data_IF_897256961603
#
_entry.id   IF_897256961603
#
_cell.length_a   1.000
_cell.length_b   1.000
_cell.length_c   1.000
_cell.angle_alpha   90.00
_cell.angle_beta   90.00
_cell.angle_gamma   90.00
#
_symmetry.space_group_name_H-M   'P 1'
#
loop_
_entity.id
_entity.type
_entity.pdbx_description
1 polymer ?
#
# COMPACT_ATOMS: atom_id res chain seq x y z
N UNK A 1 -25.28 -16.15 33.59
CA UNK A 1 -24.90 -14.99 34.62
C UNK A 1 -24.20 -14.00 34.02
N UNK A 2 -23.94 -13.36 32.99
CA UNK A 2 -23.39 -12.79 32.46
C UNK A 2 -24.55 -11.68 32.03
N UNK A 3 -25.87 -11.48 31.71
CA UNK A 3 -26.67 -10.78 31.58
C UNK A 3 -27.01 -9.74 32.78
N UNK A 4 -27.02 -10.13 33.95
CA UNK A 4 -27.45 -9.21 35.09
C UNK A 4 -26.21 -8.32 35.94
N UNK A 5 -25.35 -8.62 35.51
CA UNK A 5 -23.81 -8.40 35.92
C UNK A 5 -23.94 -6.91 34.92
N UNK A 6 -24.19 -7.40 33.61
CA UNK A 6 -24.26 -6.37 32.02
C UNK A 6 -25.06 -5.46 32.28
N UNK A 7 -25.55 -5.06 33.05
CA UNK A 7 -27.15 -3.77 33.66
C UNK A 7 -26.55 -3.13 34.23
N UNK A 8 -26.07 -3.53 35.28
CA UNK A 8 -25.32 -2.91 36.46
C UNK A 8 -23.83 -2.53 36.71
N UNK A 9 -23.50 -2.57 35.36
CA UNK A 9 -21.41 -2.54 35.21
C UNK A 9 -21.06 -2.54 34.37
N UNK A 10 -22.09 -2.44 33.29
CA UNK A 10 -21.93 -2.18 31.77
C UNK A 10 -21.33 -3.15 30.99
N UNK A 11 -20.84 -3.31 29.45
CA UNK A 11 -20.88 -4.72 28.84
C UNK A 11 -19.45 -5.20 29.86
N UNK A 12 -19.00 -6.64 29.66
CA UNK A 12 -17.51 -7.07 30.32
C UNK A 12 -16.37 -6.73 29.41
N UNK A 13 -15.20 -6.05 29.89
CA UNK A 13 -14.44 -5.14 29.20
C UNK A 13 -13.59 -6.67 27.96
N UNK A 14 -13.29 -7.84 28.39
CA UNK A 14 -13.25 -8.92 27.82
C UNK A 14 -13.83 -9.24 27.05
N UNK A 15 -15.15 -9.51 26.87
CA UNK A 15 -16.38 -9.71 25.75
C UNK A 15 -16.26 -9.00 24.85
N UNK A 16 -16.01 -7.25 25.36
CA UNK A 16 -15.97 -6.44 24.02
C UNK A 16 -14.60 -6.71 23.22
N UNK A 17 -13.60 -6.48 24.04
CA UNK A 17 -12.64 -7.00 23.11
C UNK A 17 -12.24 -8.08 22.05
N UNK A 18 -12.43 -8.62 22.67
CA UNK A 18 -13.20 -10.25 21.66
C UNK A 18 -14.31 -9.77 20.70
N UNK A 19 -14.75 -8.92 20.42
CA UNK A 19 -16.01 -8.42 19.46
C UNK A 19 -14.86 -7.75 18.85
N UNK A 20 -14.14 -6.71 19.28
CA UNK A 20 -13.63 -5.34 17.95
C UNK A 20 -12.75 -6.33 17.76
N UNK A 21 -12.26 -7.43 18.34
CA UNK A 21 -11.05 -8.58 17.73
C UNK A 21 -11.42 -9.17 16.97
N UNK A 22 -12.86 -9.89 16.62
CA UNK A 22 -13.27 -10.87 15.53
C UNK A 22 -13.96 -9.82 14.53
N UNK A 23 -13.73 -8.87 14.88
CA UNK A 23 -15.00 -7.69 13.77
C UNK A 23 -13.49 -7.46 13.05
N UNK A 24 -12.55 -7.16 13.40
CA UNK A 24 -11.33 -6.79 12.71
C UNK A 24 -10.78 -7.51 12.24
N UNK A 25 -11.26 -9.11 12.33
CA UNK A 25 -10.15 -10.46 11.78
C UNK A 25 -10.83 -10.84 10.58
N UNK A 26 -12.17 -10.62 10.79
CA UNK A 26 -13.59 -10.86 9.40
C UNK A 26 -13.12 -9.74 8.49
N UNK A 27 -13.05 -8.55 8.90
CA UNK A 27 -12.55 -7.72 7.64
C UNK A 27 -11.45 -7.53 7.12
N UNK A 28 -10.25 -8.15 8.26
CA UNK A 28 -8.77 -8.54 7.50
C UNK A 28 -9.00 -9.26 6.03
N UNK A 29 -9.84 -10.43 6.52
CA UNK A 29 -10.27 -12.28 6.13
C UNK A 29 -10.74 -11.47 4.53
N UNK A 30 -11.91 -10.71 4.17
CA UNK A 30 -12.42 -10.15 3.43
C UNK A 30 -11.85 -9.61 2.63
N UNK A 31 -10.61 -8.36 3.10
CA UNK A 31 -9.88 -7.39 2.28
C UNK A 31 -8.46 -8.58 1.84
N UNK A 32 -8.44 -9.46 2.13
CA UNK A 32 -7.56 -10.66 1.88
C UNK A 32 -8.23 -11.64 0.71
N UNK A 33 -9.48 -11.33 0.59
CA UNK A 33 -9.77 -12.72 -0.45
C UNK A 33 -10.32 -11.53 -1.60
N UNK A 34 -10.60 -10.59 -1.16
CA UNK A 34 -10.86 -9.44 -2.17
C UNK A 34 -9.33 -9.12 -2.66
N UNK A 35 -8.07 -8.88 -2.39
CA UNK A 35 -6.59 -8.96 -2.91
C UNK A 35 -6.48 -10.21 -3.38
N UNK A 36 -6.41 -11.35 -3.47
CA UNK A 36 -6.63 -12.41 -4.09
C UNK A 36 -7.10 -12.94 -5.64
N UNK A 37 -8.46 -11.91 -5.27
CA UNK A 37 -9.58 -12.16 -6.57
C UNK A 37 -8.73 -10.74 -7.24
N UNK A 38 -8.82 -9.71 -7.37
CA UNK A 38 -7.55 -8.85 -7.58
C UNK A 38 -6.66 -9.17 -8.90
N UNK A 39 -5.64 -9.70 -7.45
CA UNK A 39 -4.15 -10.13 -8.18
C UNK A 39 -4.75 -11.34 -9.18
N UNK A 40 -5.88 -12.51 -9.35
CA UNK A 40 -6.08 -13.24 -10.18
C UNK A 40 -6.49 -12.55 -11.55
N UNK A 41 -7.10 -11.34 -11.42
CA UNK A 41 -8.00 -10.82 -12.28
C UNK A 41 -6.78 -9.79 -13.04
N UNK A 42 -5.62 -9.57 -12.45
CA UNK A 42 -4.77 -8.28 -13.12
C UNK A 42 -3.77 -9.50 -13.84
N UNK A 43 -3.20 -10.69 -12.75
CA UNK A 43 -2.30 -11.53 -14.42
C UNK A 43 -3.32 -11.90 -15.87
N UNK A 44 -5.01 -12.63 -15.43
CA UNK A 44 -5.78 -12.88 -16.45
C UNK A 44 -5.68 -11.44 -17.62
N UNK A 45 -6.41 -10.31 -17.00
CA UNK A 45 -6.07 -9.24 -18.01
C UNK A 45 -5.26 -8.59 -18.69
N UNK A 46 -3.70 -9.32 -17.72
CA UNK A 46 -2.77 -8.97 -18.19
C UNK A 46 -2.22 -10.02 -19.72
N UNK A 47 -2.80 -11.14 -19.30
CA UNK A 47 -3.11 -12.02 -21.15
C UNK A 47 -3.80 -11.80 -22.15
N UNK A 48 -5.14 -11.41 -21.43
CA UNK A 48 -5.98 -10.47 -22.22
C UNK A 48 -5.26 -9.84 -23.32
N UNK A 49 -4.61 -8.97 -23.11
CA UNK A 49 -3.50 -7.65 -23.73
C UNK A 49 -2.83 -8.27 -24.68
N UNK A 50 -2.60 -9.45 -24.13
CA UNK A 50 -0.93 -9.59 -24.93
C UNK A 50 -1.65 -10.68 -25.81
N UNK A 51 -2.58 -11.28 -26.01
CA UNK A 51 -3.36 -12.32 -26.84
C UNK A 51 -4.25 -11.54 -27.75
N UNK A 52 -4.66 -10.06 -27.66
CA UNK A 52 -5.22 -9.26 -28.37
C UNK A 52 -4.44 -8.44 -28.99
N UNK A 53 -3.07 -8.24 -28.64
CA UNK A 53 -2.21 -7.51 -29.36
C UNK A 53 -1.52 -8.90 -30.54
N UNK A 54 -1.30 -10.10 -30.37
CA UNK A 54 -0.65 -11.06 -31.22
C UNK A 54 -1.81 -11.19 -32.27
N UNK A 55 -3.08 -10.94 -31.71
CA UNK A 55 -4.11 -10.74 -33.31
C UNK A 55 -4.36 -10.09 -33.98
N UNK A 56 -4.21 -8.65 -33.70
CA UNK A 56 -3.79 -7.56 -34.14
C UNK A 56 -2.54 -7.79 -34.97
N UNK A 57 -1.14 -8.16 -34.65
CA UNK A 57 -0.31 -8.59 -35.65
C UNK A 57 -0.35 -9.88 -36.85
N UNK A 58 -1.28 -10.81 -36.42
CA UNK A 58 -1.87 -12.01 -37.26
C UNK A 58 -3.08 -11.91 -38.18
N UNK A 59 -3.44 -10.97 -37.85
CA UNK A 59 -5.03 -10.53 -38.61
C UNK A 59 -4.88 -9.61 -39.16
N UNK A 60 -4.32 -8.95 -40.36
CA UNK A 60 -4.58 -7.02 -40.57
C UNK A 60 -5.95 -6.20 -40.93
N UNK A 61 -6.90 -7.65 -41.24
CA UNK A 61 -8.54 -7.27 -41.18
C UNK A 61 -9.44 -7.17 -40.22
N UNK A 62 -8.47 -7.60 -38.98
CA UNK A 62 -9.54 -7.30 -37.71
C UNK A 62 -8.41 -6.36 -36.68
N UNK A 63 -7.15 -6.18 -37.17
CA UNK A 63 -6.42 -5.24 -36.67
C UNK A 63 -7.10 -3.82 -35.51
N UNK A 64 -7.94 -2.98 -36.37
CA UNK A 64 -8.65 -1.99 -35.96
C UNK A 64 -8.91 -2.14 -34.77
N UNK A 65 -10.06 -3.93 -34.54
CA UNK A 65 -10.62 -4.48 -33.66
C UNK A 65 -10.14 -4.29 -32.44
N UNK A 66 -8.55 -5.21 -32.70
CA UNK A 66 -7.95 -5.84 -31.87
C UNK A 66 -6.96 -4.95 -31.09
N UNK A 67 -6.90 -3.85 -31.91
CA UNK A 67 -6.48 -2.71 -31.18
C UNK A 67 -7.26 -1.93 -29.94
N UNK A 68 -8.30 -1.90 -30.33
CA UNK A 68 -9.14 -1.17 -29.34
C UNK A 68 -9.87 -2.30 -28.20
N UNK A 69 -9.64 -3.26 -28.55
CA UNK A 69 -10.16 -4.21 -27.61
C UNK A 69 -8.57 -4.04 -26.42
N UNK A 70 -7.71 -4.34 -27.04
CA UNK A 70 -6.36 -4.12 -26.02
C UNK A 70 -5.89 -3.14 -25.55
N UNK A 71 -6.88 -1.55 -26.07
CA UNK A 71 -6.92 -0.44 -24.99
C UNK A 71 -7.73 -0.41 -23.85
N UNK A 72 -8.58 -1.36 -24.37
CA UNK A 72 -10.02 -1.74 -23.38
C UNK A 72 -9.40 -2.19 -22.22
N UNK A 73 -9.27 -3.45 -22.28
CA UNK A 73 -8.07 -4.03 -21.28
C UNK A 73 -6.90 -3.90 -20.45
N UNK A 74 -6.15 -2.80 -20.94
CA UNK A 74 -5.41 -2.07 -20.89
C UNK A 74 -5.43 -0.50 -19.75
N UNK A 75 -6.78 -0.22 -19.88
CA UNK A 75 -7.79 0.33 -18.83
C UNK A 75 -8.08 0.09 -17.42
N UNK A 76 -8.59 -1.27 -17.81
CA UNK A 76 -9.35 -2.25 -16.74
C UNK A 76 -8.03 -2.93 -16.27
N UNK A 77 -7.12 -2.41 -16.85
CA UNK A 77 -5.97 -3.02 -16.22
C UNK A 77 -5.05 -2.01 -14.85
N UNK A 78 -5.58 -0.80 -15.31
CA UNK A 78 -5.25 0.74 -14.49
C UNK A 78 -6.30 0.64 -13.10
N UNK A 79 -7.64 0.52 -13.61
CA UNK A 79 -8.63 0.23 -12.27
C UNK A 79 -8.32 -1.12 -11.42
N UNK A 80 -7.77 -1.86 -11.69
CA UNK A 80 -7.05 -3.05 -11.34
C UNK A 80 -6.52 -2.91 -10.14
N UNK A 81 -5.65 -2.36 -11.19
CA UNK A 81 -4.27 -2.06 -9.67
C UNK A 81 -4.19 -0.83 -8.95
N UNK A 82 -5.29 0.48 -9.38
CA UNK A 82 -5.57 1.14 -8.62
C UNK A 82 -6.23 0.94 -7.24
N UNK A 83 -7.74 -0.17 -7.40
CA UNK A 83 -8.38 -0.91 -6.75
C UNK A 83 -7.49 -1.73 -5.57
N UNK A 84 -6.26 -2.24 -6.49
CA UNK A 84 -5.47 -3.25 -5.17
C UNK A 84 -4.95 -2.21 -4.37
N UNK A 85 -4.12 -1.25 -4.81
CA UNK A 85 -3.49 -0.25 -4.14
C UNK A 85 -4.54 0.28 -2.73
N UNK A 86 -5.48 0.82 -3.26
CA UNK A 86 -6.54 1.22 -2.30
C UNK A 86 -6.91 0.15 -0.88
N UNK A 87 -7.16 -1.15 -1.17
CA UNK A 87 -7.04 -2.14 -0.30
C UNK A 87 -6.02 -2.63 0.09
N UNK A 88 -4.85 -2.54 0.03
CA UNK A 88 -3.61 -2.98 0.58
C UNK A 88 -3.65 -1.42 1.32
N UNK A 89 -4.07 -0.43 0.77
CA UNK A 89 -3.49 0.70 1.88
C UNK A 89 -4.68 0.42 3.20
N UNK A 90 -5.50 0.07 2.60
CA UNK A 90 -6.77 -0.16 3.99
C UNK A 90 -6.86 -1.65 4.97
N UNK A 91 -6.18 -2.43 4.22
CA UNK A 91 -5.58 -3.24 5.09
C UNK A 91 -4.65 -3.03 6.33
N UNK A 92 -3.90 -2.52 5.88
CA UNK A 92 -2.63 -1.75 6.48
C UNK A 92 -3.02 -1.24 7.65
N UNK A 93 -4.39 -0.21 7.27
CA UNK A 93 -4.66 0.87 8.22
C UNK A 93 -5.48 -0.15 9.36
N UNK A 94 -5.79 -1.23 8.68
CA UNK A 94 -7.06 -1.81 9.50
C UNK A 94 -6.26 -2.83 10.82
N UNK A 95 -4.88 -3.16 9.84
CA UNK A 95 -3.59 -3.90 10.83
C UNK A 95 -3.43 -2.94 12.02
N UNK A 96 -3.33 -1.79 11.74
CA UNK A 96 -2.62 -0.52 12.85
C UNK A 96 -3.86 -0.32 13.85
N UNK A 97 -5.36 0.00 13.02
CA UNK A 97 -5.94 -0.38 14.23
C UNK A 97 -6.52 -1.36 14.76
N UNK A 98 -6.09 -2.40 14.77
CA UNK A 98 -6.27 -3.83 15.24
C UNK A 98 -5.27 -3.89 16.53
N UNK A 99 -3.82 -2.90 15.97
CA UNK A 99 -2.84 -3.31 17.20
C UNK A 99 -3.35 -2.23 18.39
N UNK A 100 -3.82 -0.84 17.51
CA UNK A 100 -3.89 -0.04 18.71
C UNK A 100 -5.20 -0.10 19.74
N UNK A 101 -6.30 -1.03 19.32
CA UNK A 101 -7.37 -1.09 20.21
C UNK A 101 -7.18 -2.55 21.04
N UNK A 102 -6.20 -3.11 20.63
CA UNK A 102 -5.58 -4.43 21.69
C UNK A 102 -4.63 -3.48 22.60
N UNK A 103 -3.98 -2.27 21.82
CA UNK A 103 -3.11 -1.65 23.49
C UNK A 103 -3.89 -1.36 24.51
N UNK A 104 -4.68 -0.15 23.65
CA UNK A 104 -6.06 0.32 24.55
C UNK A 104 -6.76 -0.53 25.26
N UNK A 105 -6.81 -1.94 25.30
CA UNK A 105 -7.59 -3.06 26.26
C UNK A 105 -6.41 -3.43 26.74
N UNK A 106 -5.06 -3.26 26.96
CA UNK A 106 -4.64 -4.00 27.64
C UNK A 106 -3.95 -2.62 28.58
N UNK A 107 -3.96 -1.71 28.53
CA UNK A 107 -3.56 -0.24 28.56
C UNK A 107 -4.93 -0.22 30.14
N UNK A 108 -5.95 -0.57 29.52
CA UNK A 108 -7.22 0.02 30.53
C UNK A 108 -6.92 -1.82 31.49
N UNK A 109 -6.55 -2.75 31.12
CA UNK A 109 -6.17 -3.96 32.14
C UNK A 109 -5.45 -3.70 33.33
N UNK A 110 -3.98 -2.77 32.73
CA UNK A 110 -3.19 -2.04 33.58
C UNK A 110 -3.44 -1.03 34.58
N UNK A 111 -3.73 -0.03 34.20
CA UNK A 111 -3.71 1.16 34.71
C UNK A 111 -5.81 1.28 35.06
N UNK A 112 -6.30 0.71 35.04
CA UNK A 112 -7.69 0.30 35.45
C UNK A 112 -8.60 1.69 35.09
N UNK A 113 -7.93 2.72 34.07
CA UNK A 113 -8.47 3.86 33.07
C UNK A 113 -8.42 3.65 32.06
N UNK A 114 -9.37 4.05 31.21
CA UNK A 114 -9.27 3.77 29.70
C UNK A 114 -8.99 5.14 29.12
N UNK A 115 -7.90 4.94 28.29
CA UNK A 115 -7.62 6.96 27.01
C UNK A 115 -8.41 6.70 26.37
N UNK A 116 -9.20 7.93 26.12
CA UNK A 116 -9.82 7.96 24.22
C UNK A 116 -8.88 8.35 23.68
N UNK A 117 -8.89 7.51 22.38
CA UNK A 117 -7.85 7.36 21.18
C UNK A 117 -8.22 8.29 19.77
N UNK A 118 -7.82 9.73 19.47
CA UNK A 118 -8.28 10.04 18.38
C UNK A 118 -7.88 9.58 17.19
N UNK A 119 -6.57 9.28 17.33
CA UNK A 119 -5.89 8.71 16.54
C UNK A 119 -6.78 6.94 16.04
N UNK A 120 -7.09 6.31 16.55
CA UNK A 120 -7.87 5.02 16.92
C UNK A 120 -9.42 5.73 15.70
N UNK A 121 -9.84 6.44 16.18
CA UNK A 121 -11.25 7.31 16.02
C UNK A 121 -11.17 7.75 14.12
N UNK A 122 -10.16 8.50 13.80
CA UNK A 122 -9.50 8.78 12.41
C UNK A 122 -9.56 7.93 11.92
N UNK A 123 -8.38 6.76 11.83
CA UNK A 123 -8.39 5.78 11.34
C UNK A 123 -9.27 4.95 10.92
N UNK A 124 -10.49 4.87 12.28
CA UNK A 124 -11.82 4.23 12.18
C UNK A 124 -12.45 4.95 10.89
N UNK A 125 -12.55 6.34 11.13
CA UNK A 125 -13.66 6.79 10.33
C UNK A 125 -13.16 6.66 8.84
N UNK A 126 -11.81 6.64 8.01
CA UNK A 126 -10.86 6.64 6.95
C UNK A 126 -11.79 5.11 6.57
N UNK A 127 -11.74 4.16 7.25
CA UNK A 127 -11.95 2.39 7.33
C UNK A 127 -14.08 2.55 6.97
N UNK A 128 -14.24 3.13 7.51
CA UNK A 128 -16.10 3.59 7.57
C UNK A 128 -16.17 3.76 6.08
N UNK A 129 -15.53 4.92 5.29
CA UNK A 129 -15.87 5.29 4.45
C UNK A 129 -15.71 4.15 2.94
N UNK A 130 -14.91 3.32 3.61
CA UNK A 130 -14.86 2.36 2.29
C UNK A 130 -15.69 1.35 1.87
N UNK A 131 -16.30 1.58 0.90
CA UNK A 131 -17.96 0.42 0.56
C UNK A 131 -18.18 -0.87 0.78
N UNK A 132 -16.69 -1.50 0.75
CA UNK A 132 -16.35 -2.92 1.12
C UNK A 132 -16.64 -2.96 2.86
N UNK A 133 -16.22 -1.79 4.04
CA UNK A 133 -16.18 -2.61 4.79
C UNK A 133 -17.15 -1.50 6.05
N UNK A 134 -17.50 -0.41 5.29
CA UNK A 134 -19.25 0.39 6.37
C UNK A 134 -19.55 -0.13 6.89
N UNK A 135 -20.12 -1.15 6.87
CA UNK A 135 -21.10 -1.62 7.91
C UNK A 135 -20.37 -2.38 8.92
N UNK A 136 -19.44 -3.55 8.46
CA UNK A 136 -18.47 -3.78 9.60
C UNK A 136 -17.69 -2.88 10.50
N UNK A 137 -17.47 -1.92 10.02
CA UNK A 137 -16.29 -0.78 10.64
C UNK A 137 -17.58 0.48 11.35
N UNK A 138 -18.69 0.44 10.97
CA UNK A 138 -19.67 1.44 11.65
C UNK A 138 -20.03 0.52 12.73
N UNK A 139 -19.92 -0.96 12.90
CA UNK A 139 -20.53 -1.36 14.04
C UNK A 139 -18.88 -1.60 14.81
N UNK A 140 -17.95 -1.89 14.67
CA UNK A 140 -16.43 -1.71 15.13
C UNK A 140 -16.74 -0.37 15.64
N UNK A 141 -16.76 0.83 14.99
CA UNK A 141 -17.04 2.19 15.53
C UNK A 141 -17.91 2.22 16.71
N UNK A 142 -19.27 1.47 16.74
CA UNK A 142 -20.34 1.51 17.81
C UNK A 142 -19.87 0.92 18.99
N UNK A 143 -18.54 0.09 18.91
CA UNK A 143 -18.25 -1.03 20.26
C UNK A 143 -17.43 -0.24 20.19
N UNK A 144 -16.29 0.42 19.94
CA UNK A 144 -15.33 1.26 20.43
C UNK A 144 -15.84 2.65 21.31
N UNK A 145 -16.63 3.28 20.52
CA UNK A 145 -17.37 4.24 21.25
C UNK A 145 -18.33 3.61 23.24
N UNK A 146 -18.61 2.35 22.92
CA UNK A 146 -19.57 1.87 24.31
C UNK A 146 -18.40 1.40 25.02
N UNK A 147 -17.39 1.09 24.36
CA UNK A 147 -16.04 0.61 25.22
C UNK A 147 -15.30 2.02 25.83
N UNK A 148 -15.44 3.14 25.29
CA UNK A 148 -14.87 4.38 25.43
C UNK A 148 -13.51 4.65 25.51
N UNK A 149 -13.38 3.99 24.16
CA UNK A 149 -12.04 3.78 23.52
C UNK A 149 -11.99 4.99 22.18
N UNK A 150 -13.04 5.39 22.27
CA UNK A 150 -13.04 6.59 20.65
C UNK A 150 -14.55 7.16 21.54
N UNK A 151 -14.29 8.33 21.10
CA UNK A 151 -15.37 9.78 21.44
C UNK A 151 -16.87 9.40 20.58
N UNK A 152 -17.57 9.52 21.03
CA UNK A 152 -18.97 9.42 20.07
C UNK A 152 -19.25 10.37 19.34
N UNK A 153 -18.93 10.18 17.69
CA UNK A 153 -18.61 11.49 16.62
C UNK A 153 -19.82 11.45 16.18
N UNK A 154 -20.40 12.77 16.69
CA UNK A 154 -21.72 13.60 15.63
C UNK A 154 -21.02 14.01 14.15
N UNK A 155 -21.55 13.54 13.71
CA UNK A 155 -21.00 13.38 11.57
C UNK A 155 -20.96 14.81 11.27
N UNK A 156 -20.14 15.67 11.24
CA UNK A 156 -19.79 16.31 10.48
C UNK A 156 -19.33 16.39 9.80
N UNK A 157 -19.76 15.82 8.45
CA UNK A 157 -19.74 15.44 6.83
C UNK A 157 -19.42 16.47 6.15
N UNK A 158 -17.87 16.44 6.42
CA UNK A 158 -17.24 17.20 5.40
C UNK A 158 -16.94 15.64 3.99
N UNK A 159 -17.48 15.71 3.10
CA UNK A 159 -16.93 14.92 2.51
C UNK A 159 -15.42 14.66 1.88
N UNK A 160 -14.42 13.98 2.56
CA UNK A 160 -12.90 14.06 1.92
C UNK A 160 -13.54 13.41 0.65
N UNK A 161 -13.51 14.11 -0.63
CA UNK A 161 -13.84 14.15 -1.94
C UNK A 161 -12.92 13.07 -2.44
N UNK A 162 -11.43 13.80 -1.84
CA UNK A 162 -10.21 12.98 -2.28
C UNK A 162 -9.91 11.71 -2.31
N UNK A 163 -10.86 10.75 -2.21
CA UNK A 163 -10.74 9.38 -2.11
C UNK A 163 -11.77 8.87 -2.93
N UNK A 164 -13.24 9.33 -3.61
CA UNK A 164 -13.97 9.24 -4.50
C UNK A 164 -13.38 9.76 -5.82
N UNK A 165 -12.82 10.96 -5.84
CA UNK A 165 -12.56 11.53 -7.23
C UNK A 165 -11.51 10.99 -7.91
N UNK A 166 -10.97 9.66 -7.55
CA UNK A 166 -10.07 8.87 -8.40
C UNK A 166 -10.58 8.10 -9.66
N UNK A 167 -12.27 8.47 -10.13
CA UNK A 167 -12.89 7.99 -11.12
C UNK A 167 -12.78 9.01 -12.34
N UNK A 168 -12.22 10.44 -12.28
CA UNK A 168 -12.38 11.60 -13.35
C UNK A 168 -11.07 10.75 -14.09
N UNK A 169 -11.30 10.63 -15.59
CA UNK A 169 -10.27 10.50 -16.63
C UNK A 169 -8.66 9.87 -16.15
N UNK A 170 -8.97 8.63 -16.09
CA UNK A 170 -7.94 7.64 -16.62
C UNK A 170 -6.78 8.80 -17.37
N UNK A 171 -5.64 8.82 -17.23
CA UNK A 171 -5.02 9.62 -18.55
C UNK A 171 -4.69 8.61 -19.26
N UNK A 172 -4.59 8.92 -20.14
CA UNK A 172 -4.49 7.66 -21.95
C UNK A 172 -2.75 7.31 -21.87
N UNK A 173 -1.82 8.56 -20.68
CA UNK A 173 0.00 8.89 -20.85
C UNK A 173 -0.33 7.39 -19.69
N UNK A 174 -1.24 6.91 -18.65
CA UNK A 174 -1.26 5.64 -17.70
C UNK A 174 -1.18 4.54 -18.37
N UNK A 175 -2.32 4.65 -19.45
CA UNK A 175 -2.91 3.20 -20.01
C UNK A 175 -1.72 2.48 -21.02
N UNK A 176 -1.11 3.85 -21.99
CA UNK A 176 0.10 3.74 -22.97
C UNK A 176 1.36 3.35 -21.62
N UNK A 177 1.58 3.80 -20.74
CA UNK A 177 2.61 3.28 -19.98
C UNK A 177 2.55 1.52 -19.53
N UNK A 178 0.91 1.15 -18.98
CA UNK A 178 0.99 -0.10 -18.90
C UNK A 178 0.76 -0.89 -20.20
N UNK A 179 0.32 -0.45 -21.45
CA UNK A 179 0.60 -1.10 -22.51
C UNK A 179 1.91 -1.27 -22.89
N UNK A 180 2.82 -0.63 -22.35
CA UNK A 180 4.20 -0.61 -22.99
C UNK A 180 5.24 -1.55 -22.03
N UNK A 181 4.53 -1.41 -20.52
CA UNK A 181 4.70 -2.70 -19.38
C UNK A 181 4.15 -3.86 -19.61
N UNK A 182 3.35 -4.01 -20.19
CA UNK A 182 2.51 -5.68 -20.71
C UNK A 182 3.44 -6.15 -21.65
N UNK A 183 3.13 -4.97 -23.21
CA UNK A 183 3.86 -5.73 -24.03
C UNK A 183 5.13 -5.90 -24.46
N UNK A 184 5.98 -4.83 -23.96
CA UNK A 184 7.55 -4.76 -23.80
C UNK A 184 7.98 -5.85 -23.14
N UNK A 185 7.63 -6.19 -21.75
CA UNK A 185 7.73 -7.08 -20.92
C UNK A 185 7.54 -8.88 -21.01
N UNK A 186 7.25 -8.51 -22.72
CA UNK A 186 7.65 -9.87 -23.57
C UNK A 186 8.38 -9.87 -24.60
N UNK A 187 9.31 -8.81 -25.06
CA UNK A 187 10.08 -8.59 -25.72
C UNK A 187 12.07 -8.74 -25.06
N UNK A 188 11.61 -8.13 -23.06
CA UNK A 188 12.62 -8.57 -22.81
C UNK A 188 13.01 -9.50 -21.69
N UNK A 189 13.30 -10.49 -22.29
CA UNK A 189 14.01 -11.48 -21.05
C UNK A 189 15.12 -10.60 -21.18
N UNK A 190 15.51 -10.32 -19.76
CA UNK A 190 16.69 -9.03 -19.31
C UNK A 190 18.16 -9.03 -19.77
N UNK A 191 19.04 -8.52 -19.90
CA UNK A 191 19.14 -7.28 -18.40
C UNK A 191 19.13 -5.78 -18.90
N UNK A 192 19.40 -5.07 -18.12
CA UNK A 192 19.86 -4.77 -16.98
C UNK A 192 18.90 -3.33 -16.52
N UNK A 193 18.66 -3.12 -15.44
CA UNK A 193 18.53 -1.75 -14.33
C UNK A 193 19.47 -1.02 -14.68
N UNK A 194 18.90 0.06 -15.06
CA UNK A 194 20.00 1.55 -14.52
C UNK A 194 18.92 2.24 -13.54
N UNK A 195 18.99 1.91 -12.15
CA UNK A 195 18.04 2.89 -11.32
C UNK A 195 18.72 4.21 -11.42
N UNK A 196 17.99 5.10 -11.94
CA UNK A 196 18.11 6.67 -11.96
C UNK A 196 17.07 7.03 -11.09
N UNK A 197 17.09 7.78 -9.62
CA UNK A 197 16.57 8.77 -9.28
C UNK A 197 17.70 9.47 -9.18
N UNK A 198 17.05 10.52 -9.57
CA UNK A 198 17.12 11.98 -9.47
C UNK A 198 17.41 12.44 -7.93
N UNK A 199 18.73 12.66 -7.04
CA UNK A 199 18.96 13.67 -5.76
C UNK A 199 19.52 14.71 -6.44
N UNK A 200 19.27 15.67 -5.67
CA UNK A 200 19.64 17.18 -6.10
C UNK A 200 21.32 17.76 -5.87
N UNK A 201 21.29 18.37 -6.89
CA UNK A 201 22.68 18.97 -7.24
C UNK A 201 23.23 19.53 -5.72
N UNK A 202 24.70 18.98 -5.38
CA UNK A 202 25.78 19.70 -5.02
C UNK A 202 27.10 19.57 -5.95
N UNK A 203 28.00 20.40 -6.53
CA UNK A 203 28.57 20.46 -7.57
C UNK A 203 29.98 19.40 -6.65
N UNK A 204 30.80 18.47 -7.73
CA UNK A 204 31.72 18.11 -7.13
C UNK A 204 32.34 17.91 -8.83
N UNK A 205 33.35 17.97 -8.97
CA UNK A 205 34.15 17.77 -9.94
C UNK A 205 34.78 16.49 -10.71
N UNK A 206 34.50 16.54 -12.26
CA UNK A 206 35.10 15.70 -13.14
C UNK A 206 36.67 14.77 -12.64
N UNK A 207 36.71 13.70 -12.72
CA UNK A 207 37.52 12.51 -12.88
C UNK A 207 38.21 12.99 -14.23
N UNK A 208 39.62 12.94 -14.24
CA UNK A 208 40.33 11.52 -15.22
C UNK A 208 41.20 10.50 -14.39
N UNK A 209 40.58 9.60 -15.25
CA UNK A 209 40.97 8.30 -14.67
C UNK A 209 42.28 8.33 -15.92
N UNK A 210 43.70 8.36 -14.88
CA UNK A 210 44.99 8.13 -15.25
C UNK A 210 45.50 8.43 -14.05
N UNK A 211 46.54 7.33 -13.54
CA UNK A 211 47.38 6.96 -12.92
C UNK A 211 47.56 5.29 -11.84
N UNK A 212 47.59 4.24 -12.59
CA UNK A 212 47.66 3.20 -11.77
C UNK A 212 49.15 2.80 -11.87
N UNK A 213 49.83 3.81 -12.23
CA UNK A 213 51.39 4.04 -12.05
C UNK A 213 52.76 4.29 -10.68
N UNK A 214 51.54 5.42 -10.57
CA UNK A 214 52.50 6.28 -9.16
C UNK A 214 51.94 5.87 -8.17
N UNK A 215 51.30 4.67 -7.69
CA UNK A 215 51.09 4.62 -6.33
C UNK A 215 52.59 3.60 -5.92
N UNK A 216 53.00 3.02 -6.32
CA UNK A 216 54.30 2.40 -6.29
C UNK A 216 55.81 3.31 -6.05
N UNK A 217 55.30 4.36 -6.64
CA UNK A 217 56.70 5.16 -6.52
C UNK A 217 56.53 6.41 -5.13
N UNK A 218 54.95 7.19 -4.90
CA UNK A 218 55.04 7.44 -3.71
C UNK A 218 54.68 6.40 -2.29
N UNK A 219 54.84 5.48 -2.59
CA UNK A 219 54.84 4.40 -1.65
C UNK A 219 56.14 4.41 -1.26
N UNK A 220 57.12 4.16 -2.03
CA UNK A 220 58.63 4.26 -2.01
C UNK A 220 59.27 5.19 -1.48
N UNK A 221 58.78 6.59 -1.56
CA UNK A 221 59.03 8.04 -1.25
C UNK A 221 58.37 7.79 0.15
N UNK A 222 57.59 7.39 0.72
CA UNK A 222 57.09 6.91 2.22
C UNK A 222 57.32 6.49 3.10
N UNK A 223 58.35 5.01 2.25
CA UNK A 223 59.10 4.47 3.39
C UNK A 223 60.65 5.06 3.32
N UNK A 224 61.36 5.65 2.73
CA UNK A 224 62.63 6.53 2.96
C UNK A 224 62.58 7.54 3.94
N UNK A 225 61.24 7.98 3.87
CA UNK A 225 60.82 9.47 4.81
C UNK A 225 60.89 8.41 5.90
N UNK A 226 60.14 6.89 6.16
CA UNK A 226 60.16 6.80 7.59
C UNK A 226 61.14 6.30 7.97
N UNK A 227 62.16 5.60 7.31
CA UNK A 227 63.88 5.20 7.80
C UNK A 227 64.63 6.23 8.27
N UNK A 228 64.48 7.80 7.48
CA UNK A 228 64.82 8.54 8.30
C UNK A 228 64.45 9.06 9.37
N UNK A 229 63.27 8.90 10.00
CA UNK A 229 63.16 9.04 11.01
C UNK A 229 63.15 8.22 12.29
N UNK A 230 64.02 7.00 11.72
CA UNK A 230 64.36 5.83 12.57
C UNK A 230 65.89 6.15 13.01
N UNK A 231 66.49 6.95 12.49
CA UNK A 231 68.35 7.23 12.85
C UNK A 231 68.53 8.39 13.66
#
# INVERSE_FOLDING_TARGET
MESLKAVFFGPDPQAQMRKCNALIRQNTRQLDRDLNQLKTLDSKTRQYIINASRRAQRNPSQAKQALNETKTFARELVRIRKQTNRLSTSRAQLQSVGMQVNEAFQVRKIQGSLQKSTAIMKDVNTLVRMPELTSTMHQLSTELVKAGIIEEYVDEALPDDSLMEDELDEAEEEVDKILQEVLQGKLSQAPANPVTQPVEEIPVAAEPEEEFEDQEATLSQMRDRLEALKS
#
